data_IF_050610007406
#
_entry.id   IF_050610007406
#
_cell.length_a   1.000
_cell.length_b   1.000
_cell.length_c   1.000
_cell.angle_alpha   90.00
_cell.angle_beta   90.00
_cell.angle_gamma   90.00
#
_symmetry.space_group_name_H-M   'P 1'
#
loop_
_entity.id
_entity.type
_entity.pdbx_description
1 polymer ?
#
# COMPACT_ATOMS: atom_id res chain seq x y z
N UNK A 1 -7.59 -5.11 31.15
CA UNK A 1 -6.97 -4.50 30.50
C UNK A 1 -7.47 -5.43 29.05
N UNK A 2 -7.75 -5.32 27.42
CA UNK A 2 -7.59 -6.09 26.72
C UNK A 2 -7.01 -6.79 25.90
N UNK A 3 -7.19 -8.10 25.34
CA UNK A 3 -6.08 -8.85 24.93
C UNK A 3 -4.71 -8.20 24.28
N UNK A 4 -5.13 -7.38 23.20
CA UNK A 4 -4.12 -6.90 22.97
C UNK A 4 -2.98 -5.52 23.37
N UNK A 5 -3.98 -5.39 24.27
CA UNK A 5 -2.64 -4.61 25.11
C UNK A 5 -1.78 -5.60 26.14
N UNK A 6 -2.12 -6.92 26.71
CA UNK A 6 -1.57 -7.51 27.43
C UNK A 6 -0.27 -7.77 26.71
N UNK A 7 -0.26 -7.96 24.92
CA UNK A 7 0.71 -8.40 24.35
C UNK A 7 1.59 -7.12 23.25
N UNK A 8 1.46 -5.73 24.34
CA UNK A 8 2.03 -4.36 23.54
C UNK A 8 1.55 -4.49 22.03
N UNK A 9 0.57 -4.31 21.45
CA UNK A 9 -0.22 -4.14 20.46
C UNK A 9 -0.92 -3.16 20.89
N UNK A 10 -1.16 -2.05 19.69
CA UNK A 10 -2.16 -0.63 19.45
C UNK A 10 -3.54 -1.49 18.80
N UNK A 11 -4.54 -1.60 19.57
CA UNK A 11 -5.63 -2.06 18.78
C UNK A 11 -6.42 -1.04 18.04
N UNK A 12 -7.06 -1.28 16.70
CA UNK A 12 -7.62 -0.38 15.93
C UNK A 12 -9.12 -0.71 15.80
N UNK A 13 -10.14 -0.54 16.46
CA UNK A 13 -11.19 -0.87 16.00
C UNK A 13 -11.79 -0.61 14.50
N UNK A 14 -12.07 -1.48 13.70
CA UNK A 14 -12.81 -0.93 12.28
C UNK A 14 -13.50 -1.91 12.22
N UNK A 15 -14.79 -1.73 11.21
CA UNK A 15 -16.02 -2.40 10.84
C UNK A 15 -15.53 -3.32 10.01
N UNK A 16 -16.22 -4.07 9.99
CA UNK A 16 -15.92 -5.84 8.95
C UNK A 16 -16.54 -5.67 7.51
N UNK A 17 -15.50 -5.08 6.54
CA UNK A 17 -15.89 -4.69 4.76
C UNK A 17 -14.41 -5.56 3.90
N UNK A 18 -14.43 -5.89 3.04
CA UNK A 18 -13.56 -6.34 2.80
C UNK A 18 -12.75 -5.41 2.30
N UNK A 19 -10.78 -5.83 2.89
CA UNK A 19 -9.96 -5.47 3.19
C UNK A 19 -9.77 -4.26 4.33
N UNK A 20 -10.79 -4.67 5.12
CA UNK A 20 -10.86 -3.22 6.47
C UNK A 20 -10.16 -2.02 6.02
N UNK A 21 -9.28 -1.43 7.14
CA UNK A 21 -8.80 -0.24 6.40
C UNK A 21 -7.23 -0.41 5.67
N UNK A 22 -6.42 -1.50 6.41
CA UNK A 22 -5.26 -1.46 6.20
C UNK A 22 -5.10 -1.77 4.46
N UNK A 23 -5.67 -3.40 3.80
CA UNK A 23 -5.49 -3.81 2.83
C UNK A 23 -6.71 -2.97 1.50
N UNK A 24 -7.28 -2.44 2.23
CA UNK A 24 -8.75 -1.20 1.15
C UNK A 24 -7.36 -0.37 0.99
N UNK A 25 -6.94 0.66 1.52
CA UNK A 25 -5.86 1.42 1.50
C UNK A 25 -4.69 0.68 0.59
N UNK A 26 -4.01 -0.36 1.10
CA UNK A 26 -2.58 -0.51 0.22
C UNK A 26 -3.22 -1.12 -1.65
N UNK A 27 -4.29 -2.23 -1.94
CA UNK A 27 -4.65 -2.60 -2.73
C UNK A 27 -4.71 -1.82 -3.55
N UNK A 28 -5.12 -0.97 -3.95
CA UNK A 28 -4.88 -0.01 -5.28
C UNK A 28 -3.82 1.15 -5.42
N UNK A 29 -3.20 0.89 -4.28
CA UNK A 29 -1.83 1.57 -4.37
C UNK A 29 -0.94 1.38 -4.93
N UNK A 30 -0.92 -0.69 -4.50
CA UNK A 30 0.02 -1.34 -5.25
C UNK A 30 -0.39 -1.69 -7.15
N UNK A 31 -1.30 -1.67 -7.06
CA UNK A 31 -2.15 -1.80 -8.61
C UNK A 31 -1.74 -0.68 -9.43
N UNK A 32 -1.64 0.42 -8.86
CA UNK A 32 -1.21 1.75 -9.27
C UNK A 32 0.24 1.62 -9.77
N UNK A 33 0.56 1.24 -8.96
CA UNK A 33 2.38 0.99 -9.26
C UNK A 33 2.81 0.25 -9.85
N UNK A 34 1.86 -1.17 -9.98
CA UNK A 34 2.23 -2.06 -10.98
C UNK A 34 1.60 -1.25 -12.57
N UNK A 35 0.82 -0.73 -12.55
CA UNK A 35 0.53 -0.02 -13.75
C UNK A 35 1.38 1.08 -14.69
N UNK A 36 2.11 1.69 -13.52
CA UNK A 36 3.43 2.62 -13.94
C UNK A 36 4.24 1.61 -14.74
N UNK A 37 4.36 0.10 -14.18
CA UNK A 37 5.66 -1.02 -14.19
C UNK A 37 5.05 -1.00 -16.03
N UNK A 38 3.88 -0.96 -16.31
CA UNK A 38 3.22 -1.47 -17.55
C UNK A 38 4.16 -0.27 -18.77
N UNK A 39 3.40 0.96 -17.59
CA UNK A 39 4.09 2.48 -18.58
C UNK A 39 5.24 2.38 -18.93
N UNK A 40 6.00 1.54 -18.96
CA UNK A 40 7.84 1.38 -18.88
C UNK A 40 8.71 1.96 -17.80
N UNK A 41 8.29 2.34 -16.73
CA UNK A 41 8.53 2.90 -15.68
C UNK A 41 9.15 1.67 -14.72
N UNK A 42 10.52 1.91 -14.28
CA UNK A 42 11.62 0.78 -13.59
C UNK A 42 10.73 0.69 -11.93
N UNK A 43 10.73 -0.69 -11.72
CA UNK A 43 10.19 -1.23 -10.53
C UNK A 43 11.04 -0.04 -9.46
N UNK A 44 12.17 -0.37 -9.71
CA UNK A 44 13.39 0.04 -8.77
C UNK A 44 13.17 1.98 -8.36
N UNK A 45 12.83 2.37 -10.16
CA UNK A 45 12.36 4.14 -9.93
C UNK A 45 11.46 4.05 -8.89
N UNK A 46 10.44 3.25 -8.79
CA UNK A 46 8.71 3.75 -8.27
C UNK A 46 9.25 3.35 -6.88
N UNK A 47 9.91 2.47 -6.65
CA UNK A 47 10.45 1.61 -5.10
C UNK A 47 10.95 3.26 -4.35
N UNK A 48 12.04 3.54 -5.47
CA UNK A 48 13.20 4.28 -4.52
C UNK A 48 12.07 5.86 -4.42
N UNK A 49 11.38 6.27 -5.43
CA UNK A 49 10.22 7.60 -5.11
C UNK A 49 9.57 7.36 -4.26
N UNK A 50 8.95 6.36 -3.73
CA UNK A 50 8.11 6.16 -2.67
C UNK A 50 9.19 6.14 -1.16
N UNK A 51 9.99 5.33 -1.45
CA UNK A 51 10.85 5.40 -0.26
C UNK A 51 11.43 7.54 0.19
N UNK A 52 11.85 7.89 -0.87
CA UNK A 52 12.24 9.55 -0.70
C UNK A 52 10.85 9.69 -0.06
N UNK A 53 9.80 9.71 -0.54
CA UNK A 53 8.90 10.18 -0.04
C UNK A 53 8.58 9.64 1.38
N UNK A 54 9.01 8.83 1.79
CA UNK A 54 8.49 8.16 3.25
C UNK A 54 8.53 7.16 3.42
N UNK A 55 7.90 6.02 2.56
CA UNK A 55 7.64 5.03 2.80
C UNK A 55 9.08 3.92 3.39
N UNK A 56 8.25 3.02 4.25
CA UNK A 56 9.48 2.11 4.72
C UNK A 56 10.31 0.56 3.37
N UNK A 57 9.03 0.86 2.89
CA UNK A 57 9.25 0.06 1.72
C UNK A 57 8.49 0.39 0.62
N UNK A 58 8.97 0.14 -0.73
CA UNK A 58 8.89 0.62 -2.11
C UNK A 58 7.34 -0.18 -2.47
N UNK A 59 6.32 0.01 -3.19
CA UNK A 59 5.48 -0.99 -3.48
C UNK A 59 5.37 -2.15 -4.13
N UNK A 60 6.37 -2.01 -5.19
CA UNK A 60 7.25 -2.99 -5.93
C UNK A 60 7.67 -4.24 -5.25
N UNK A 61 8.34 -3.77 -4.18
CA UNK A 61 8.93 -4.87 -3.33
C UNK A 61 8.02 -5.19 -2.23
N UNK A 62 6.78 -4.23 -1.94
CA UNK A 62 6.20 -4.64 -1.01
C UNK A 62 5.32 -5.98 -1.89
N UNK A 63 4.57 -5.63 -3.20
CA UNK A 63 3.69 -7.13 -3.70
C UNK A 63 4.43 -8.40 -3.76
N UNK A 64 5.64 -7.90 -4.05
CA UNK A 64 7.06 -9.05 -4.34
C UNK A 64 6.92 -9.84 -2.82
N UNK A 65 6.86 -9.16 -1.65
CA UNK A 65 7.32 -9.91 -0.31
C UNK A 65 5.39 -10.45 0.10
N UNK A 66 4.64 -10.40 -0.40
CA UNK A 66 2.94 -10.21 -0.32
C UNK A 66 3.08 -11.82 -1.04
N UNK A 67 3.33 -11.41 -2.14
CA UNK A 67 3.30 -12.62 -3.19
C UNK A 67 1.71 -12.47 -4.29
N UNK A 68 2.92 -12.21 -5.79
CA UNK A 68 2.43 -11.58 -6.86
C UNK A 68 0.25 -12.48 -7.52
N UNK A 69 0.35 -13.35 -6.88
CA UNK A 69 -1.14 -14.31 -6.50
C UNK A 69 -1.94 -13.84 -5.64
N UNK A 70 -1.32 -13.70 -4.45
CA UNK A 70 -2.16 -12.93 -3.20
C UNK A 70 -2.66 -11.55 -3.81
N UNK A 71 -1.71 -10.62 -4.38
CA UNK A 71 -1.92 -9.38 -4.57
C UNK A 71 -3.13 -9.53 -5.76
N UNK A 72 -3.20 -10.57 -6.98
CA UNK A 72 -4.19 -10.44 -7.85
C UNK A 72 -5.33 -10.77 -7.11
N UNK A 73 -5.54 -11.87 -6.43
CA UNK A 73 -6.73 -12.39 -5.52
C UNK A 73 -7.44 -11.28 -5.04
N UNK A 74 -6.00 -10.38 -4.24
CA UNK A 74 -6.89 -9.30 -3.40
C UNK A 74 -7.40 -8.21 -3.91
N UNK A 75 -6.75 -8.47 -5.58
CA UNK A 75 -6.88 -7.01 -6.39
C UNK A 75 -8.31 -7.02 -6.82
N UNK A 76 -8.70 -8.47 -7.19
CA UNK A 76 -10.03 -8.60 -8.18
C UNK A 76 -11.37 -8.63 -7.30
N UNK A 77 -10.92 -9.12 -6.04
CA UNK A 77 -11.87 -8.66 -4.45
C UNK A 77 -12.39 -7.87 -4.26
N UNK A 78 -11.17 -6.73 -3.97
CA UNK A 78 -11.33 -5.50 -3.45
C UNK A 78 -11.74 -4.25 -4.71
N UNK A 79 -11.52 -4.11 -5.48
CA UNK A 79 -11.41 -2.89 -6.67
C UNK A 79 -12.33 -3.76 -7.75
N UNK A 80 -13.74 -3.75 -7.63
CA UNK A 80 -14.16 -3.19 -8.88
C UNK A 80 -13.73 -3.08 -10.33
N UNK A 81 -14.08 -3.86 -11.36
CA UNK A 81 -13.67 -3.39 -12.33
C UNK A 81 -11.71 -3.22 -12.35
N UNK A 82 -10.99 -3.71 -11.60
CA UNK A 82 -9.86 -3.52 -11.44
C UNK A 82 -9.37 -4.29 -12.89
N UNK A 83 -8.74 -3.03 -13.52
CA UNK A 83 -7.88 -3.56 -14.76
C UNK A 83 -6.68 -4.08 -14.18
N UNK A 84 -6.19 -5.61 -14.40
CA UNK A 84 -5.09 -6.36 -14.06
C UNK A 84 -3.73 -5.40 -14.95
N UNK A 85 -2.99 -5.63 -14.09
CA UNK A 85 -1.79 -4.95 -14.99
C UNK A 85 -1.12 -6.22 -15.21
N UNK A 86 -0.72 -6.04 -16.80
CA UNK A 86 -0.14 -7.15 -17.48
C UNK A 86 0.93 -7.39 -17.41
N UNK A 87 2.18 -6.66 -16.37
CA UNK A 87 3.20 -7.07 -15.71
C UNK A 87 2.46 -8.53 -14.87
N UNK A 88 1.59 -8.60 -13.71
CA UNK A 88 0.87 -9.08 -13.11
C UNK A 88 0.58 -10.47 -13.23
N UNK A 89 0.13 -10.17 -14.97
CA UNK A 89 -0.35 -11.34 -15.24
C UNK A 89 0.80 -12.26 -15.91
N UNK A 90 1.73 -11.60 -16.64
CA UNK A 90 2.89 -12.24 -17.00
C UNK A 90 3.92 -13.21 -16.02
N UNK A 91 4.33 -12.04 -15.02
CA UNK A 91 4.83 -12.73 -13.83
C UNK A 91 4.13 -14.15 -13.31
N UNK A 92 2.98 -14.46 -13.06
CA UNK A 92 2.25 -15.44 -12.60
C UNK A 92 1.93 -16.44 -13.53
N UNK A 93 2.18 -16.08 -14.67
CA UNK A 93 1.87 -17.08 -15.67
C UNK A 93 3.26 -17.59 -15.90
N UNK A 94 4.72 -16.75 -15.77
CA UNK A 94 5.85 -17.32 -15.41
C UNK A 94 6.15 -18.31 -13.96
N UNK A 95 5.58 -18.09 -13.29
CA UNK A 95 5.52 -18.55 -12.18
C UNK A 95 6.55 -17.83 -10.79
N UNK A 96 6.76 -16.29 -11.57
CA UNK A 96 7.44 -15.87 -10.92
C UNK A 96 6.91 -14.94 -9.62
N UNK A 97 6.24 -15.73 -8.81
CA UNK A 97 5.17 -15.00 -7.40
C UNK A 97 5.90 -14.53 -6.69
N UNK A 98 7.17 -13.66 -6.80
CA UNK A 98 7.83 -13.00 -5.46
C UNK A 98 8.88 -13.34 -4.74
N UNK A 99 8.87 -13.42 -3.43
CA UNK A 99 9.68 -13.63 -2.42
C UNK A 99 9.82 -15.01 -2.46
N UNK A 100 8.00 -16.03 -2.42
CA UNK A 100 8.35 -17.23 -2.20
C UNK A 100 8.60 -17.88 -3.06
N UNK A 101 8.94 -17.67 -4.54
CA UNK A 101 9.14 -18.69 -5.76
C UNK A 101 10.88 -18.13 -5.85
N UNK A 102 11.53 -17.05 -4.95
CA UNK A 102 12.91 -16.31 -5.49
C UNK A 102 12.95 -15.67 -6.55
N UNK A 103 11.72 -15.64 -7.19
CA UNK A 103 11.63 -14.08 -8.27
C UNK A 103 10.47 -13.81 -8.24
N UNK A 104 10.04 -12.51 -8.99
CA UNK A 104 9.07 -11.42 -8.96
C UNK A 104 9.37 -10.61 -9.68
N UNK A 105 9.22 -9.11 -9.46
CA UNK A 105 9.68 -8.19 -9.96
C UNK A 105 11.34 -7.98 -9.40
N UNK A 106 11.99 -8.66 -8.36
CA UNK A 106 12.81 -8.98 -8.33
C UNK A 106 13.52 -10.01 -7.98
N UNK A 107 14.65 -10.16 -8.13
CA UNK A 107 15.57 -11.30 -7.85
C UNK A 107 15.55 -11.40 -5.76
N UNK A 108 15.40 -12.61 -5.50
CA UNK A 108 15.27 -12.61 -3.65
C UNK A 108 16.17 -13.34 -3.64
N UNK A 109 17.18 -13.10 -2.73
CA UNK A 109 18.74 -13.97 -2.16
C UNK A 109 18.63 -13.88 -0.57
N UNK A 110 18.66 -15.02 -0.07
CA UNK A 110 18.85 -14.55 1.71
C UNK A 110 17.58 -13.76 2.35
N UNK A 111 16.64 -14.09 1.61
CA UNK A 111 15.36 -13.43 1.92
C UNK A 111 15.04 -11.53 1.64
N UNK A 112 16.07 -11.63 1.06
CA UNK A 112 15.85 -9.65 0.59
C UNK A 112 16.30 -9.49 -0.88
N UNK A 113 15.44 -8.47 -1.62
CA UNK A 113 15.25 -7.77 -2.91
C UNK A 113 16.66 -7.70 -3.44
N UNK A 114 17.02 -7.98 -4.77
CA UNK A 114 18.29 -7.54 -5.28
C UNK A 114 17.66 -6.29 -6.47
N UNK A 115 18.00 -5.12 -6.08
CA UNK A 115 17.34 -4.28 -6.95
C UNK A 115 18.82 -4.05 -7.89
N UNK A 116 18.03 -3.85 -8.96
CA UNK A 116 19.38 -2.76 -10.47
C UNK A 116 19.56 -1.31 -9.68
N UNK A 117 20.17 -1.03 -10.70
CA UNK A 117 20.24 0.36 -10.42
C UNK A 117 19.12 1.11 -11.67
N UNK A 118 18.10 1.65 -10.89
CA UNK A 118 17.31 2.38 -11.85
C UNK A 118 16.95 4.14 -11.17
N UNK A 119 16.77 5.07 -12.14
CA UNK A 119 16.33 6.50 -11.87
C UNK A 119 15.02 6.44 -11.10
N UNK A 120 14.32 7.28 -10.31
CA UNK A 120 13.11 7.88 -9.84
C UNK A 120 12.30 8.23 -10.86
N UNK A 121 11.59 7.65 -10.50
CA UNK A 121 10.08 8.41 -11.13
C UNK A 121 9.82 9.83 -11.01
N UNK A 122 9.06 10.67 -12.19
CA UNK A 122 9.06 12.19 -11.94
C UNK A 122 8.16 12.25 -10.42
N UNK A 123 8.47 13.71 -9.76
CA UNK A 123 7.60 13.80 -8.11
C UNK A 123 6.21 13.65 -8.40
N UNK A 124 5.84 13.81 -9.59
CA UNK A 124 4.55 14.09 -10.01
C UNK A 124 3.90 12.70 -9.76
N UNK A 125 4.25 11.89 -10.42
CA UNK A 125 3.68 10.02 -10.38
C UNK A 125 3.72 9.31 -9.22
N UNK A 126 5.03 10.09 -8.25
CA UNK A 126 5.40 9.33 -6.75
C UNK A 126 4.08 10.02 -5.93
N UNK A 127 3.93 11.74 -6.48
CA UNK A 127 2.63 12.45 -5.66
C UNK A 127 1.08 11.62 -5.46
N UNK A 128 1.14 11.13 -7.17
CA UNK A 128 -0.25 10.71 -7.63
C UNK A 128 -0.34 9.11 -6.52
N UNK A 129 0.49 8.39 -6.43
CA UNK A 129 0.81 7.55 -5.99
C UNK A 129 -0.08 7.33 -4.44
N UNK A 130 1.23 8.44 -3.71
CA UNK A 130 0.81 8.54 -2.39
C UNK A 130 -0.85 8.96 -2.60
N UNK A 131 -1.25 9.78 -3.16
CA UNK A 131 -2.80 10.43 -3.41
C UNK A 131 -3.77 9.41 -3.75
N UNK A 132 -3.72 8.29 -4.42
CA UNK A 132 -4.47 7.11 -4.68
C UNK A 132 -4.13 6.38 -3.32
N UNK A 133 -2.98 6.57 -2.34
CA UNK A 133 -3.28 5.53 -1.15
C UNK A 133 -4.41 6.14 -0.10
N UNK A 134 -4.43 7.51 0.10
CA UNK A 134 -4.74 8.37 1.36
C UNK A 134 -6.18 8.38 0.37
N UNK A 135 -6.78 8.62 -1.04
CA UNK A 135 -7.83 8.65 -1.12
C UNK A 135 -8.93 7.35 -0.62
N UNK A 136 -7.56 6.21 -1.03
CA UNK A 136 -8.47 4.66 -0.27
C UNK A 136 -8.80 4.74 0.80
N UNK A 137 -7.45 5.58 1.52
CA UNK A 137 -7.56 5.24 3.40
C UNK A 137 -9.13 6.47 3.63
N UNK A 138 -9.35 6.91 3.11
CA UNK A 138 -10.42 8.35 3.26
C UNK A 138 -11.66 7.71 2.41
N UNK A 139 -11.76 6.90 1.72
CA UNK A 139 -13.16 5.88 1.19
C UNK A 139 -13.16 5.46 2.43
N UNK A 140 -12.65 4.38 3.33
CA UNK A 140 -12.78 4.26 4.81
C UNK A 140 -13.27 4.54 5.90
N UNK A 141 -13.10 5.72 6.09
CA UNK A 141 -13.62 6.95 6.36
C UNK A 141 -14.94 7.09 6.55
N UNK A 142 -14.99 7.80 5.23
CA UNK A 142 -16.45 8.08 4.47
C UNK A 142 -17.41 6.90 4.70
N UNK A 143 -17.18 5.64 4.54
CA UNK A 143 -17.96 4.61 5.04
C UNK A 143 -18.30 4.18 6.16
N UNK A 144 -17.55 4.54 7.06
CA UNK A 144 -17.83 4.63 8.30
C UNK A 144 -16.84 3.61 9.43
N UNK A 145 -15.70 2.77 8.23
CA UNK A 145 -15.06 1.91 8.60
C UNK A 145 -14.03 1.55 9.67
N UNK A 146 -14.23 3.41 9.97
CA UNK A 146 -13.03 3.49 11.03
C UNK A 146 -13.78 4.91 11.63
N UNK A 147 -13.60 5.04 13.12
CA UNK A 147 -14.24 6.03 13.44
C UNK A 147 -14.30 7.70 13.48
N UNK A 148 -13.11 7.45 13.10
CA UNK A 148 -12.55 9.17 12.86
C UNK A 148 -11.05 9.26 12.34
N UNK A 149 -10.68 10.13 11.71
CA UNK A 149 -9.37 10.49 10.79
C UNK A 149 -8.03 10.14 11.93
N UNK A 150 -8.14 11.02 12.41
CA UNK A 150 -6.98 10.38 13.74
C UNK A 150 -6.62 8.58 14.07
N UNK A 151 -7.47 8.18 14.68
CA UNK A 151 -7.83 6.46 14.18
C UNK A 151 -7.02 6.37 12.27
N UNK A 152 -7.50 6.63 11.62
CA UNK A 152 -7.21 6.21 9.86
C UNK A 152 -5.56 6.66 9.97
N UNK A 153 -5.21 8.00 10.32
CA UNK A 153 -4.13 8.21 10.52
C UNK A 153 -2.93 7.03 10.83
N UNK A 154 -3.35 6.92 12.22
CA UNK A 154 -2.70 5.77 13.08
C UNK A 154 -2.50 4.21 12.94
N UNK A 155 -3.87 4.18 12.08
CA UNK A 155 -3.63 2.76 11.13
C UNK A 155 -2.80 2.62 10.25
N UNK A 156 -2.89 3.57 9.76
CA UNK A 156 -1.88 3.64 8.19
C UNK A 156 -0.53 3.65 8.42
N UNK A 157 -0.28 4.41 9.20
CA UNK A 157 1.02 4.57 10.62
C UNK A 157 1.58 3.79 10.70
N UNK A 158 0.91 2.77 11.94
CA UNK A 158 1.36 1.45 12.26
C UNK A 158 1.11 0.07 11.50
N UNK A 159 -0.01 0.21 10.73
CA UNK A 159 -0.29 -0.99 9.93
C UNK A 159 0.80 -0.67 8.72
N UNK A 160 1.32 0.15 8.23
CA UNK A 160 1.51 0.07 6.57
C UNK A 160 2.89 0.91 6.78
N UNK A 161 3.60 1.47 7.81
CA UNK A 161 4.17 2.56 7.91
C UNK A 161 4.47 3.84 7.13
N UNK A 162 3.21 4.30 6.77
CA UNK A 162 2.51 5.24 5.88
C UNK A 162 3.41 6.63 7.11
N UNK A 163 5.00 7.39 6.00
CA UNK A 163 5.55 8.33 5.94
C UNK A 163 5.08 8.68 7.87
N UNK A 164 5.51 8.40 8.24
CA UNK A 164 5.69 8.77 9.88
C UNK A 164 5.69 9.87 10.41
N UNK A 165 6.49 11.05 10.06
CA UNK A 165 6.77 12.16 10.28
C UNK A 165 5.94 13.40 9.40
N UNK A 166 4.80 12.56 9.02
CA UNK A 166 3.77 13.58 7.85
C UNK A 166 2.56 13.50 8.29
N UNK A 167 2.56 12.92 9.57
CA UNK A 167 1.17 12.82 10.39
C UNK A 167 0.17 12.03 10.46
N UNK A 168 0.21 11.14 8.91
CA UNK A 168 -0.76 10.22 7.96
C UNK A 168 -1.29 10.82 7.12
N UNK A 169 -2.07 9.80 6.30
CA UNK A 169 -2.33 10.28 4.99
C UNK A 169 -3.24 11.59 5.05
N UNK A 170 -4.53 11.32 5.87
CA UNK A 170 -4.82 12.18 5.88
C UNK A 170 -4.96 14.09 6.55
N UNK A 171 -4.12 13.68 7.67
CA UNK A 171 -3.49 14.63 8.29
C UNK A 171 -2.45 15.79 7.44
N UNK A 172 -1.68 14.70 6.58
CA UNK A 172 -0.85 15.70 5.54
C UNK A 172 -1.55 16.77 4.70
N UNK A 173 -3.12 16.33 4.20
CA UNK A 173 -3.71 16.81 3.32
C UNK A 173 -4.56 17.80 3.48
N UNK A 174 -4.83 18.02 4.74
CA UNK A 174 -5.12 19.17 5.56
C UNK A 174 -6.72 18.88 5.85
N UNK A 175 -7.35 17.22 5.77
CA UNK A 175 -8.22 17.25 6.38
C UNK A 175 -8.52 17.50 8.04
N UNK A 176 -8.95 18.82 8.10
CA UNK A 176 -9.01 18.63 9.70
C UNK A 176 -10.62 18.02 9.95
N UNK A 177 -10.53 17.62 11.59
CA UNK A 177 -11.56 17.28 11.89
C UNK A 177 -12.59 18.58 11.78
N UNK A 178 -13.94 18.54 11.78
CA UNK A 178 -14.99 19.11 12.09
C UNK A 178 -15.21 18.60 13.65
N UNK A 179 -15.42 19.25 14.36
CA UNK A 179 -15.55 18.88 15.79
C UNK A 179 -16.97 18.38 16.11
N UNK A 180 -16.89 17.32 15.95
CA UNK A 180 -18.17 16.18 16.52
C UNK A 180 -18.91 16.80 17.48
N UNK A 181 -20.30 17.38 17.28
CA UNK A 181 -20.99 17.77 17.86
C UNK A 181 -21.16 17.19 19.29
N UNK A 182 -21.12 17.18 20.64
CA UNK A 182 -21.29 16.71 21.75
C UNK A 182 -22.83 16.92 21.80
#
# INVERSE_FOLDING_TARGET
RCFVGQINKLPLVVKSVPGFLVNAALTPYMLEAMHLVDQGHSPVGIDKAMQAYGMPVGPIELVDMVGLDVAMAVGQELVADAITPHCLEEKIKANKLGRKSGEGFYQWKGGKAVKPKGEMIAADSAQKLADTLASAAKRQLDQGVVADADLVDAGMIFGTGYAPFTGGPLFKRGIQISPTKA
#
